data_IF_867297257722
#
_entry.id   IF_867297257722
#
_cell.length_a   1.000
_cell.length_b   1.000
_cell.length_c   1.000
_cell.angle_alpha   90.00
_cell.angle_beta   90.00
_cell.angle_gamma   90.00
#
_symmetry.space_group_name_H-M   'P 1'
#
loop_
_entity.id
_entity.type
_entity.pdbx_description
1 polymer ?
#
# COMPACT_ATOMS: atom_id res chain seq x y z
N UNK A 1 3.96 7.28 15.39
CA UNK A 1 5.05 7.84 16.12
C UNK A 1 5.39 7.63 17.59
N UNK A 2 6.75 7.06 18.13
CA UNK A 2 7.02 6.46 19.61
C UNK A 2 6.81 7.39 20.49
N UNK A 3 7.00 6.71 21.96
CA UNK A 3 6.85 7.68 23.03
C UNK A 3 8.18 7.93 23.49
N UNK A 4 8.16 8.93 24.58
CA UNK A 4 9.53 8.97 25.44
C UNK A 4 10.57 7.78 26.04
N UNK A 5 9.82 6.82 26.18
CA UNK A 5 9.89 5.54 27.03
C UNK A 5 10.79 3.95 25.74
N UNK A 6 10.51 4.75 24.70
CA UNK A 6 10.35 4.24 23.21
C UNK A 6 11.44 3.99 22.99
N UNK A 7 12.03 5.87 22.80
CA UNK A 7 12.93 6.41 22.66
C UNK A 7 14.10 6.59 23.81
N UNK A 8 14.19 6.31 24.67
CA UNK A 8 14.75 6.01 25.80
C UNK A 8 15.67 4.92 25.85
N UNK A 9 14.57 3.40 25.57
CA UNK A 9 14.85 2.47 25.62
C UNK A 9 15.43 2.34 24.44
N UNK A 10 16.14 3.15 22.89
CA UNK A 10 16.30 2.99 21.91
C UNK A 10 17.67 3.84 21.81
N UNK A 11 18.11 4.14 22.93
CA UNK A 11 19.22 4.84 22.66
C UNK A 11 19.95 4.20 23.93
N UNK A 12 19.60 3.82 24.73
CA UNK A 12 19.92 3.05 26.19
C UNK A 12 19.85 4.29 27.52
N UNK A 13 19.66 5.74 27.57
CA UNK A 13 19.00 6.35 28.15
C UNK A 13 17.95 6.48 29.34
N UNK A 14 18.03 7.24 30.10
CA UNK A 14 16.71 7.65 30.79
C UNK A 14 15.92 8.32 30.27
N UNK A 15 14.69 8.60 30.72
CA UNK A 15 13.88 9.65 29.94
C UNK A 15 14.15 11.06 30.24
N UNK A 16 14.50 11.19 31.44
CA UNK A 16 15.00 12.88 31.47
C UNK A 16 16.05 13.13 30.94
N UNK A 17 17.02 12.28 30.29
CA UNK A 17 18.04 12.67 29.18
C UNK A 17 17.45 12.39 28.60
N UNK A 18 16.51 12.09 27.95
CA UNK A 18 15.77 12.51 26.75
C UNK A 18 14.84 13.12 26.52
N UNK A 19 14.24 14.03 27.73
CA UNK A 19 13.19 15.03 27.98
C UNK A 19 14.47 16.69 27.65
N UNK A 20 15.65 16.33 27.90
CA UNK A 20 16.68 17.24 28.09
C UNK A 20 17.13 17.26 26.85
N UNK A 21 17.28 16.28 26.25
CA UNK A 21 17.98 16.63 24.38
C UNK A 21 16.53 17.54 23.37
N UNK A 22 15.66 16.85 23.72
CA UNK A 22 14.33 17.97 23.57
C UNK A 22 14.06 19.03 23.40
N UNK A 23 14.61 19.53 24.82
CA UNK A 23 14.31 20.90 25.17
C UNK A 23 15.88 22.04 24.65
N UNK A 24 17.26 20.98 24.50
CA UNK A 24 18.12 21.95 24.33
C UNK A 24 18.08 21.71 22.64
N UNK A 25 17.99 20.82 22.18
CA UNK A 25 17.84 20.79 20.31
C UNK A 25 16.75 21.26 19.92
N UNK A 26 15.49 21.77 20.50
CA UNK A 26 13.98 21.96 20.02
C UNK A 26 14.02 22.56 18.49
N UNK A 27 14.91 23.09 18.01
CA UNK A 27 14.86 23.65 17.12
C UNK A 27 15.55 22.32 15.59
N UNK A 28 15.47 20.99 15.91
CA UNK A 28 15.40 20.23 15.25
C UNK A 28 14.88 18.94 15.33
N UNK A 29 14.18 19.40 16.47
CA UNK A 29 12.58 17.90 16.59
C UNK A 29 11.38 19.08 16.39
N UNK A 30 10.43 17.74 16.18
CA UNK A 30 8.97 18.76 16.13
C UNK A 30 8.31 18.97 17.41
N UNK A 31 7.00 20.12 17.41
CA UNK A 31 6.36 20.49 18.31
C UNK A 31 5.78 19.57 18.43
N UNK A 32 5.86 18.05 18.55
CA UNK A 32 5.55 17.07 18.83
C UNK A 32 5.93 16.48 19.67
N UNK A 33 7.39 16.56 19.32
CA UNK A 33 8.45 15.86 20.19
C UNK A 33 8.70 16.91 21.73
N UNK A 34 8.58 18.18 20.83
CA UNK A 34 8.63 19.18 22.13
C UNK A 34 7.52 19.93 22.37
N UNK A 35 6.30 19.29 22.93
CA UNK A 35 4.68 20.18 23.14
C UNK A 35 4.51 20.85 24.56
N UNK A 36 3.68 21.29 24.58
CA UNK A 36 3.21 22.54 25.60
C UNK A 36 3.02 21.37 27.20
N UNK A 37 3.01 21.68 28.28
CA UNK A 37 3.05 21.09 29.02
C UNK A 37 1.21 20.27 29.78
N UNK A 38 1.90 18.85 29.91
CA UNK A 38 0.58 18.52 29.71
C UNK A 38 -0.12 17.95 28.76
N UNK A 39 0.74 18.11 28.08
CA UNK A 39 0.57 17.02 26.58
C UNK A 39 1.65 15.98 26.63
N UNK A 40 1.76 14.29 26.14
CA UNK A 40 2.83 13.60 25.61
C UNK A 40 3.45 13.92 24.67
N UNK A 41 4.69 13.73 25.11
CA UNK A 41 5.75 13.62 23.57
C UNK A 41 5.24 12.76 22.70
N UNK A 42 5.19 13.11 21.04
CA UNK A 42 5.71 11.78 20.15
C UNK A 42 6.76 12.37 19.29
N UNK A 43 7.24 10.53 18.75
CA UNK A 43 8.22 11.20 17.94
C UNK A 43 8.12 10.61 16.76
N UNK A 44 8.47 11.63 15.51
CA UNK A 44 8.43 10.93 14.15
C UNK A 44 10.03 10.37 13.53
N UNK A 45 10.00 10.25 12.69
CA UNK A 45 11.07 9.55 11.78
C UNK A 45 12.24 10.77 11.41
N UNK A 46 11.72 12.04 11.74
CA UNK A 46 12.85 12.96 11.99
C UNK A 46 13.26 13.34 12.96
N UNK A 47 12.62 13.56 13.97
CA UNK A 47 12.64 13.41 15.41
C UNK A 47 13.51 12.77 16.02
N UNK A 48 13.42 11.19 15.28
CA UNK A 48 14.27 10.01 15.98
C UNK A 48 16.08 10.36 15.09
N UNK A 49 16.08 10.89 13.76
CA UNK A 49 17.26 10.93 13.18
C UNK A 49 17.98 12.03 14.12
N UNK A 50 17.59 13.48 14.47
CA UNK A 50 17.93 14.57 15.15
C UNK A 50 18.67 13.71 16.44
N UNK A 51 17.81 13.08 17.25
CA UNK A 51 18.05 11.95 18.43
C UNK A 51 19.43 11.35 18.81
N UNK A 52 19.11 10.56 16.92
CA UNK A 52 20.18 9.66 17.05
C UNK A 52 21.82 10.17 16.81
N UNK A 53 21.56 11.45 16.30
CA UNK A 53 22.80 12.26 16.26
C UNK A 53 23.18 12.53 17.21
N UNK A 54 22.43 13.46 18.27
CA UNK A 54 22.71 13.56 19.34
C UNK A 54 23.10 12.49 20.36
N UNK A 55 22.83 11.38 20.54
CA UNK A 55 23.17 10.32 21.43
C UNK A 55 24.12 9.66 20.72
N UNK A 56 24.78 9.42 19.47
CA UNK A 56 26.34 9.27 19.12
C UNK A 56 27.01 10.31 19.74
N UNK A 57 26.60 11.95 19.55
CA UNK A 57 28.06 12.44 20.29
C UNK A 57 27.47 13.30 21.65
N UNK A 58 27.04 12.41 22.78
CA UNK A 58 26.48 12.61 23.87
C UNK A 58 27.81 11.94 24.53
N UNK A 59 28.43 12.65 25.07
CA UNK A 59 29.50 12.22 26.85
C UNK A 59 29.23 12.84 27.40
N UNK A 60 29.95 12.63 28.26
CA UNK A 60 29.72 13.04 30.06
C UNK A 60 29.84 14.31 29.80
N UNK A 61 30.66 15.28 29.22
CA UNK A 61 30.74 16.36 29.26
C UNK A 61 30.45 16.80 27.53
N UNK A 62 29.18 16.96 27.24
CA UNK A 62 29.31 16.53 25.57
C UNK A 62 29.02 18.46 25.15
N UNK A 63 29.95 18.50 23.86
CA UNK A 63 30.33 19.49 23.04
C UNK A 63 28.88 20.37 22.53
N UNK A 64 28.17 20.66 23.08
CA UNK A 64 26.75 21.65 22.71
C UNK A 64 27.22 22.09 20.99
N UNK A 65 27.76 22.95 21.41
CA UNK A 65 28.33 23.28 20.01
C UNK A 65 28.82 22.62 18.66
N UNK A 66 29.44 21.35 18.66
CA UNK A 66 29.72 20.34 18.01
C UNK A 66 28.19 19.48 17.65
N UNK A 67 27.30 19.15 18.24
CA UNK A 67 25.85 18.97 18.47
C UNK A 67 25.21 19.91 17.19
N UNK A 68 25.41 21.23 17.36
CA UNK A 68 24.54 22.28 17.19
C UNK A 68 25.03 22.20 15.35
N UNK A 69 26.04 22.40 14.87
CA UNK A 69 26.73 22.43 13.85
C UNK A 69 26.61 21.23 13.39
N UNK A 70 26.52 19.66 13.93
CA UNK A 70 26.11 19.07 12.70
C UNK A 70 24.85 18.67 12.58
N UNK A 71 23.81 19.45 13.41
CA UNK A 71 22.32 19.24 13.34
C UNK A 71 22.25 20.24 11.52
N UNK A 72 22.87 21.31 12.43
CA UNK A 72 22.34 22.44 11.24
C UNK A 72 23.27 22.36 9.75
N UNK A 73 24.14 21.62 9.87
CA UNK A 73 24.75 20.87 8.64
C UNK A 73 23.74 19.92 7.92
N UNK A 74 22.96 19.01 8.67
CA UNK A 74 21.87 18.13 7.99
C UNK A 74 22.65 16.87 8.17
N UNK A 75 23.69 16.72 9.23
CA UNK A 75 24.87 14.98 9.16
C UNK A 75 23.54 14.01 9.85
N UNK A 76 22.68 14.62 10.52
CA UNK A 76 21.20 13.55 10.81
C UNK A 76 20.54 12.90 9.75
N UNK A 77 20.78 13.58 8.73
CA UNK A 77 19.86 13.18 7.03
C UNK A 77 20.82 11.56 6.72
N UNK A 78 22.33 11.60 7.04
CA UNK A 78 23.14 10.25 6.77
C UNK A 78 22.42 9.18 6.73
N UNK A 79 22.67 8.04 6.16
CA UNK A 79 22.18 6.64 5.62
C UNK A 79 21.74 5.99 6.76
N UNK A 80 22.70 5.77 8.21
CA UNK A 80 22.81 5.24 9.46
C UNK A 80 21.58 5.37 9.98
N UNK A 81 21.67 7.03 10.47
CA UNK A 81 20.41 7.36 10.62
C UNK A 81 19.24 7.85 10.50
N UNK A 82 18.92 7.66 9.40
CA UNK A 82 18.24 7.17 8.57
C UNK A 82 17.29 5.86 8.34
N UNK A 83 18.13 4.95 8.65
CA UNK A 83 17.82 3.53 8.94
C UNK A 83 17.30 3.33 10.23
N UNK A 84 17.92 3.53 11.28
CA UNK A 84 18.04 3.59 12.27
C UNK A 84 16.52 4.21 13.09
N UNK A 85 16.59 5.20 11.70
CA UNK A 85 15.08 5.67 12.59
C UNK A 85 13.59 4.83 11.82
N UNK A 86 14.23 4.47 10.69
CA UNK A 86 12.88 3.73 10.11
C UNK A 86 12.63 2.68 10.42
N UNK A 87 13.56 1.51 10.93
CA UNK A 87 13.66 0.38 11.84
C UNK A 87 12.84 0.46 13.16
N UNK A 88 13.10 1.67 13.43
CA UNK A 88 12.45 2.14 15.21
C UNK A 88 10.88 3.05 15.14
N UNK A 89 10.69 3.31 13.81
CA UNK A 89 9.15 4.10 13.46
C UNK A 89 8.25 2.82 12.90
N UNK A 90 6.96 2.76 13.55
CA UNK A 90 6.05 1.91 12.94
C UNK A 90 5.51 2.06 11.71
N UNK A 91 5.53 1.03 10.80
CA UNK A 91 4.89 1.11 9.40
C UNK A 91 3.85 1.83 9.28
N UNK A 92 2.74 1.79 10.16
CA UNK A 92 1.59 1.90 10.18
C UNK A 92 1.49 3.13 11.03
N UNK A 93 0.80 4.58 11.14
CA UNK A 93 1.24 5.62 11.93
C UNK A 93 -0.24 6.22 12.21
N UNK A 94 -0.37 7.02 12.74
CA UNK A 94 -1.87 8.20 12.68
C UNK A 94 -1.49 9.25 11.38
N UNK A 95 -2.39 9.74 11.29
CA UNK A 95 -2.52 10.59 9.96
C UNK A 95 -1.26 12.31 10.48
N UNK A 96 -0.42 12.57 9.83
CA UNK A 96 0.04 13.57 10.27
C UNK A 96 -0.55 14.81 9.92
N UNK A 97 -0.59 15.96 10.80
CA UNK A 97 -1.47 16.85 11.18
C UNK A 97 -1.22 18.31 9.86
N UNK A 98 0.41 18.25 9.15
CA UNK A 98 0.76 18.43 8.17
C UNK A 98 0.80 18.24 6.87
N UNK A 99 -0.39 17.54 6.85
CA UNK A 99 -0.32 17.13 5.22
C UNK A 99 -0.36 17.81 4.13
N UNK A 100 0.21 18.22 3.23
CA UNK A 100 -0.35 18.92 1.99
C UNK A 100 0.17 18.16 0.60
N UNK A 101 -0.03 18.69 -0.32
CA UNK A 101 0.10 18.01 -1.81
C UNK A 101 1.23 17.37 -1.91
N UNK A 102 2.45 17.65 -1.38
CA UNK A 102 4.08 17.28 -1.21
C UNK A 102 4.02 15.64 -0.91
N UNK A 103 2.64 15.15 -0.11
CA UNK A 103 3.37 14.20 0.88
C UNK A 103 2.94 12.68 0.06
N UNK A 104 4.25 12.11 0.62
CA UNK A 104 4.02 10.78 -0.06
C UNK A 104 3.74 9.74 0.76
N UNK A 105 2.31 9.45 0.99
CA UNK A 105 2.03 8.92 1.72
C UNK A 105 0.60 8.21 1.69
N UNK A 106 0.16 7.13 2.00
CA UNK A 106 -1.27 6.22 1.91
C UNK A 106 -1.97 6.75 2.82
N UNK A 107 -3.58 7.27 3.05
CA UNK A 107 -4.03 6.99 3.76
C UNK A 107 -5.04 5.38 3.74
N UNK A 108 -4.96 4.76 4.81
CA UNK A 108 -5.56 3.15 4.65
C UNK A 108 -6.63 3.19 6.03
N UNK A 109 -7.93 2.84 5.64
CA UNK A 109 -9.18 2.91 6.29
C UNK A 109 -9.65 4.14 6.63
N UNK A 110 -10.72 3.77 7.83
CA UNK A 110 -11.17 4.91 8.74
C UNK A 110 -12.22 5.60 6.69
N UNK A 111 -12.27 7.31 7.22
CA UNK A 111 -13.15 7.80 6.26
C UNK A 111 -12.13 7.97 4.93
N UNK A 112 -10.96 7.26 4.88
CA UNK A 112 -10.11 7.25 3.31
C UNK A 112 -10.46 5.95 2.81
N UNK A 113 -11.61 4.80 3.33
CA UNK A 113 -11.38 3.95 2.73
C UNK A 113 -12.09 3.79 1.45
N UNK A 114 -11.63 3.16 -0.10
CA UNK A 114 -11.94 3.27 -0.96
C UNK A 114 -13.24 1.99 -1.05
N UNK A 115 -14.18 2.60 -2.08
CA UNK A 115 -15.41 1.83 -2.72
C UNK A 115 -14.55 0.87 -3.02
N UNK A 116 -15.94 -0.04 -3.77
CA UNK A 116 -15.06 -1.77 -4.27
C UNK A 116 -14.57 -1.52 -5.70
N UNK A 117 -15.15 -0.60 -6.61
CA UNK A 117 -15.12 0.00 -7.60
C UNK A 117 -13.19 0.20 -8.07
N UNK A 118 -13.22 1.36 -6.75
CA UNK A 118 -11.87 2.06 -6.62
C UNK A 118 -10.81 0.91 -6.23
N UNK A 119 -11.11 0.18 -5.16
CA UNK A 119 -10.35 -1.07 -5.32
C UNK A 119 -9.89 -1.99 -6.31
N UNK A 120 -11.21 -2.58 -7.35
CA UNK A 120 -11.10 -2.94 -8.55
C UNK A 120 -9.82 -2.45 -9.45
N UNK A 121 -10.12 -1.02 -9.61
CA UNK A 121 -9.48 -0.23 -10.05
C UNK A 121 -7.87 -0.27 -9.83
N UNK A 122 -7.72 -0.25 -8.43
CA UNK A 122 -6.23 0.06 -7.78
C UNK A 122 -5.51 -1.35 -8.15
N UNK A 123 -5.69 -2.44 -8.17
CA UNK A 123 -5.48 -3.81 -8.26
C UNK A 123 -5.21 -3.95 -10.04
N UNK A 124 -6.12 -3.47 -11.14
CA UNK A 124 -5.94 -3.20 -12.29
C UNK A 124 -4.47 -2.39 -12.51
N UNK A 125 -4.77 -0.92 -12.01
CA UNK A 125 -3.69 -0.17 -12.52
C UNK A 125 -1.94 -0.60 -11.92
N UNK A 126 -2.33 -1.33 -10.63
CA UNK A 126 -0.84 -1.93 -10.16
C UNK A 126 -0.42 -3.14 -11.47
N UNK A 127 -1.46 -3.89 -11.72
CA UNK A 127 -0.63 -4.93 -12.83
C UNK A 127 -0.55 -4.36 -13.81
N UNK A 128 -1.34 -3.24 -14.63
CA UNK A 128 -0.93 -2.44 -15.81
C UNK A 128 0.62 -2.00 -15.86
N UNK A 129 0.85 -1.44 -14.72
CA UNK A 129 2.21 -1.38 -14.39
C UNK A 129 3.07 -1.87 -14.27
N UNK A 130 3.09 -3.33 -13.72
CA UNK A 130 3.90 -4.58 -13.76
C UNK A 130 3.78 -4.77 -15.39
N UNK A 131 3.00 -4.55 -16.11
CA UNK A 131 3.14 -5.23 -17.31
C UNK A 131 4.29 -4.70 -17.95
N UNK A 132 4.02 -2.61 -17.64
CA UNK A 132 4.56 -2.13 -18.37
C UNK A 132 5.84 -2.38 -17.98
N UNK A 133 6.50 -2.81 -16.96
CA UNK A 133 8.01 -3.00 -16.10
C UNK A 133 8.48 -4.30 -17.02
N UNK A 134 7.75 -4.83 -17.10
CA UNK A 134 8.11 -6.49 -17.75
C UNK A 134 8.39 -6.61 -19.58
N UNK A 135 7.84 -5.29 -19.68
CA UNK A 135 7.75 -4.62 -21.49
C UNK A 135 9.12 -4.37 -21.39
N UNK A 136 9.61 -3.42 -20.36
CA UNK A 136 10.72 -2.64 -20.82
C UNK A 136 11.85 -2.60 -20.10
N UNK A 137 11.75 -3.36 -18.29
CA UNK A 137 12.91 -3.57 -17.75
C UNK A 137 13.11 -5.12 -17.20
N UNK A 138 12.12 -5.70 -17.16
CA UNK A 138 12.32 -7.19 -16.71
C UNK A 138 11.93 -7.80 -17.51
N UNK A 139 12.78 -8.98 -17.55
CA UNK A 139 12.16 -10.66 -18.41
C UNK A 139 10.41 -11.12 -17.78
N UNK A 140 9.57 -10.96 -18.59
CA UNK A 140 8.31 -11.34 -18.23
C UNK A 140 8.34 -12.22 -17.24
N UNK A 141 8.55 -13.20 -17.02
CA UNK A 141 8.89 -14.52 -16.33
C UNK A 141 9.50 -14.10 -14.71
N UNK A 142 9.77 -12.82 -14.82
CA UNK A 142 10.08 -12.35 -13.40
C UNK A 142 9.27 -11.85 -12.20
N UNK A 143 8.61 -11.50 -12.94
CA UNK A 143 7.09 -10.69 -12.46
C UNK A 143 5.53 -11.07 -13.00
N UNK A 144 5.59 -12.55 -13.80
CA UNK A 144 4.31 -12.88 -14.17
C UNK A 144 3.21 -13.42 -13.06
N UNK A 145 3.87 -14.08 -11.79
CA UNK A 145 2.90 -14.38 -11.04
C UNK A 145 1.88 -13.24 -10.58
N UNK A 146 2.31 -11.83 -10.22
CA UNK A 146 2.27 -10.54 -9.59
C UNK A 146 1.35 -10.29 -10.80
N UNK A 147 1.84 -10.22 -12.20
CA UNK A 147 0.37 -9.88 -13.21
C UNK A 147 -1.00 -10.23 -13.02
N UNK A 148 -0.41 -11.57 -12.90
CA UNK A 148 -1.68 -12.67 -13.32
C UNK A 148 -2.64 -11.95 -12.31
N UNK A 149 -2.20 -12.54 -10.80
CA UNK A 149 -2.60 -12.29 -9.76
C UNK A 149 -3.47 -11.36 -9.16
N UNK A 150 -2.60 -10.41 -9.55
CA UNK A 150 -3.42 -8.95 -9.66
C UNK A 150 -4.50 -8.15 -10.61
N UNK A 151 -4.22 -8.99 -11.83
CA UNK A 151 -5.50 -8.79 -12.73
C UNK A 151 -6.83 -9.45 -12.35
N UNK A 152 -6.54 -10.88 -12.37
CA UNK A 152 -7.10 -11.99 -11.95
C UNK A 152 -8.05 -11.45 -10.30
N UNK A 153 -7.36 -11.07 -9.37
CA UNK A 153 -8.12 -10.12 -7.94
C UNK A 153 -9.21 -8.66 -8.71
N UNK A 154 -8.66 -8.44 -9.69
CA UNK A 154 -9.44 -7.17 -10.43
C UNK A 154 -10.63 -7.40 -10.96
N UNK A 155 -10.36 -8.77 -11.69
CA UNK A 155 -12.13 -9.29 -11.90
C UNK A 155 -12.97 -9.47 -10.73
N UNK A 156 -12.16 -10.49 -10.01
CA UNK A 156 -13.64 -11.00 -8.49
C UNK A 156 -14.04 -9.57 -8.04
N UNK A 157 -13.39 -8.73 -8.03
CA UNK A 157 -13.58 -7.52 -7.17
C UNK A 157 -14.84 -6.56 -8.07
N UNK A 158 -14.62 -6.81 -9.68
CA UNK A 158 -15.45 -6.02 -10.43
C UNK A 158 -16.38 -6.86 -10.17
N UNK A 159 -16.65 -8.40 -10.61
CA UNK A 159 -18.07 -9.60 -10.66
C UNK A 159 -18.36 -9.74 -9.00
N UNK A 160 -17.66 -8.99 -7.93
CA UNK A 160 -18.32 -8.90 -6.44
C UNK A 160 -19.35 -7.88 -6.56
N UNK A 161 -18.66 -6.41 -7.41
CA UNK A 161 -19.51 -5.01 -7.37
C UNK A 161 -20.64 -5.16 -8.35
N UNK A 162 -20.55 -5.73 -9.21
CA UNK A 162 -21.98 -5.94 -9.64
C UNK A 162 -23.18 -6.98 -9.04
N UNK A 163 -22.43 -7.74 -7.93
CA UNK A 163 -23.77 -8.19 -7.36
C UNK A 163 -24.08 -7.49 -6.12
N UNK A 164 -25.68 -7.71 -6.41
CA UNK A 164 -26.02 -7.33 -5.83
C UNK A 164 -26.15 -7.47 -3.74
N UNK A 165 -26.09 -8.74 -3.53
CA UNK A 165 -25.10 -9.60 -2.42
C UNK A 165 -23.77 -9.64 -2.43
N UNK A 166 -22.67 -8.63 -1.87
CA UNK A 166 -21.61 -9.41 -1.98
C UNK A 166 -21.20 -10.92 -1.62
N UNK A 167 -20.91 -12.13 -1.95
CA UNK A 167 -20.77 -13.23 -1.74
C UNK A 167 -19.20 -13.62 -1.44
N UNK A 168 -19.10 -14.95 -0.07
CA UNK A 168 -17.83 -14.88 0.30
C UNK A 168 -17.00 -15.62 -0.77
N UNK A 169 -17.71 -16.33 -1.92
CA UNK A 169 -16.55 -17.17 -2.93
C UNK A 169 -15.89 -15.97 -3.37
N UNK A 170 -14.82 -16.74 -4.06
CA UNK A 170 -13.59 -16.29 -4.45
C UNK A 170 -13.68 -16.38 -5.87
N UNK A 171 -14.27 -17.70 -6.49
CA UNK A 171 -13.72 -18.45 -7.57
C UNK A 171 -14.75 -17.85 -8.65
N UNK A 172 -14.12 -17.60 -9.99
CA UNK A 172 -14.57 -16.95 -10.61
C UNK A 172 -15.53 -17.30 -11.42
N UNK A 173 -15.92 -18.70 -11.66
CA UNK A 173 -16.81 -19.25 -12.29
C UNK A 173 -18.29 -19.40 -11.37
N UNK A 174 -18.03 -19.45 -9.80
CA UNK A 174 -19.25 -19.04 -9.00
C UNK A 174 -19.51 -17.98 -9.39
N UNK A 175 -18.90 -16.66 -9.28
CA UNK A 175 -19.33 -15.60 -9.47
C UNK A 175 -20.08 -14.97 -10.63
N UNK A 176 -19.67 -15.70 -12.21
CA UNK A 176 -20.29 -15.73 -13.17
C UNK A 176 -21.68 -16.32 -13.16
N UNK A 177 -21.75 -17.65 -12.40
CA UNK A 177 -23.19 -17.95 -12.56
C UNK A 177 -24.08 -17.59 -11.67
N UNK A 178 -23.52 -16.26 -10.59
CA UNK A 178 -24.35 -15.68 -9.74
C UNK A 178 -24.77 -14.54 -10.82
N UNK A 179 -23.78 -13.86 -11.05
CA UNK A 179 -23.97 -12.78 -12.26
C UNK A 179 -25.43 -12.97 -13.29
N UNK A 180 -25.01 -14.32 -14.34
CA UNK A 180 -25.74 -15.09 -15.18
C UNK A 180 -27.25 -14.45 -14.53
N UNK A 181 -27.34 -15.25 -13.11
CA UNK A 181 -28.45 -15.54 -12.67
C UNK A 181 -29.58 -14.27 -12.11
N UNK A 182 -28.56 -13.51 -11.34
CA UNK A 182 -28.95 -11.95 -11.31
C UNK A 182 -29.78 -11.31 -12.49
N UNK A 183 -28.71 -11.01 -13.56
CA UNK A 183 -29.09 -10.10 -14.48
C UNK A 183 -30.05 -10.98 -15.53
N UNK A 184 -30.62 -12.17 -15.28
CA UNK A 184 -31.63 -13.06 -15.97
C UNK A 184 -30.76 -13.05 -17.49
N UNK A 185 -29.62 -13.05 -17.63
CA UNK A 185 -29.03 -13.07 -19.19
C UNK A 185 -28.22 -13.71 -19.22
N UNK A 186 -27.27 -14.52 -20.41
CA UNK A 186 -26.05 -15.07 -20.00
C UNK A 186 -25.17 -13.54 -20.51
N UNK A 187 -23.41 -14.03 -20.05
CA UNK A 187 -22.53 -12.59 -20.47
C UNK A 187 -22.75 -12.99 -22.03
N UNK A 188 -21.80 -11.81 -22.42
CA UNK A 188 -21.70 -11.89 -23.93
C UNK A 188 -20.08 -12.65 -23.96
N UNK A 189 -20.47 -13.70 -25.04
CA UNK A 189 -19.85 -14.80 -25.11
C UNK A 189 -17.96 -14.45 -24.84
N UNK A 190 -17.39 -13.43 -25.09
CA UNK A 190 -16.31 -12.87 -25.80
C UNK A 190 -15.71 -12.53 -24.16
N UNK A 191 -16.62 -12.01 -23.51
CA UNK A 191 -16.46 -11.67 -21.75
C UNK A 191 -16.52 -12.96 -21.30
N UNK A 192 -17.53 -13.86 -21.23
CA UNK A 192 -17.30 -15.22 -20.54
C UNK A 192 -15.79 -16.12 -20.67
N UNK A 193 -15.53 -16.04 -22.21
CA UNK A 193 -14.73 -16.85 -22.79
C UNK A 193 -13.13 -16.68 -21.78
N UNK A 194 -13.24 -15.11 -21.77
CA UNK A 194 -11.82 -14.64 -21.04
C UNK A 194 -11.96 -14.90 -19.55
N UNK A 195 -13.33 -14.71 -18.88
CA UNK A 195 -13.16 -15.02 -17.74
C UNK A 195 -13.30 -16.38 -17.28
N UNK A 196 -13.73 -17.35 -18.32
CA UNK A 196 -13.21 -18.64 -18.20
C UNK A 196 -11.61 -18.90 -17.98
N UNK A 197 -11.20 -18.46 -18.72
CA UNK A 197 -9.84 -18.29 -19.22
C UNK A 197 -8.77 -18.30 -17.61
N UNK A 198 -9.22 -17.33 -16.97
CA UNK A 198 -8.62 -17.02 -16.14
C UNK A 198 -9.12 -18.32 -15.17
N UNK A 199 -10.18 -18.32 -15.00
CA UNK A 199 -10.87 -19.67 -14.28
C UNK A 199 -9.65 -20.95 -13.87
N UNK A 200 -9.83 -21.38 -15.75
CA UNK A 200 -9.26 -22.95 -15.73
C UNK A 200 -7.67 -22.73 -15.28
N UNK A 201 -6.61 -21.77 -15.43
CA UNK A 201 -5.95 -21.60 -14.37
C UNK A 201 -5.77 -21.41 -13.49
N UNK A 202 -6.60 -20.98 -12.92
CA UNK A 202 -6.72 -20.68 -11.16
C UNK A 202 -7.70 -20.96 -10.83
N UNK A 203 -8.32 -22.14 -10.75
CA UNK A 203 -9.47 -22.75 -10.37
C UNK A 203 -9.83 -22.50 -9.14
N UNK A 204 -8.82 -22.54 -7.90
CA UNK A 204 -8.97 -22.41 -6.52
C UNK A 204 -8.85 -20.81 -5.90
N UNK A 205 -8.44 -19.99 -6.71
CA UNK A 205 -7.97 -18.92 -6.59
C UNK A 205 -6.77 -18.67 -6.10
N UNK A 206 -5.45 -19.85 -5.72
CA UNK A 206 -4.14 -19.50 -5.02
C UNK A 206 -3.03 -20.05 -6.02
N UNK A 207 -3.23 -20.72 -7.17
CA UNK A 207 -1.99 -20.80 -8.22
C UNK A 207 -1.11 -19.76 -8.15
N UNK A 208 -1.74 -18.40 -8.36
CA UNK A 208 -0.57 -17.10 -8.67
C UNK A 208 0.21 -16.85 -6.84
N UNK A 209 -0.68 -16.86 -5.98
CA UNK A 209 -0.61 -16.48 -4.72
C UNK A 209 1.19 -17.67 -4.19
N UNK A 210 0.84 -18.64 -4.02
CA UNK A 210 2.15 -19.83 -4.14
C UNK A 210 2.69 -20.74 -4.55
N UNK A 211 4.10 -21.27 -4.39
CA UNK A 211 4.47 -21.47 -5.09
C UNK A 211 3.64 -23.35 -5.35
N UNK A 212 3.21 -23.70 -5.92
CA UNK A 212 2.03 -24.87 -6.09
C UNK A 212 3.08 -26.08 -7.05
N UNK A 213 2.56 -27.25 -6.78
CA UNK A 213 3.37 -28.44 -7.66
C UNK A 213 2.37 -27.65 -9.14
N UNK A 214 3.73 -27.83 -9.94
CA UNK A 214 3.84 -27.52 -11.45
C UNK A 214 2.80 -28.51 -12.15
N UNK A 215 2.32 -27.40 -12.65
CA UNK A 215 0.90 -28.10 -13.86
C UNK A 215 0.97 -28.84 -14.70
N UNK A 216 0.26 -29.77 -15.00
CA UNK A 216 0.46 -30.54 -16.38
C UNK A 216 0.87 -30.14 -17.25
N UNK A 217 0.70 -29.02 -17.89
CA UNK A 217 0.62 -28.25 -19.04
C UNK A 217 1.47 -26.81 -18.80
N UNK A 218 2.06 -27.21 -20.20
CA UNK A 218 3.40 -25.08 -19.77
C UNK A 218 1.65 -24.86 -20.70
N UNK A 219 1.71 -23.21 -20.59
CA UNK A 219 0.80 -22.01 -21.29
C UNK A 219 1.31 -20.49 -21.37
N UNK A 220 1.60 -19.96 -22.45
CA UNK A 220 1.96 -18.97 -23.09
C UNK A 220 1.15 -18.28 -23.10
N UNK A 221 1.93 -17.01 -22.42
CA UNK A 221 0.75 -15.46 -22.49
C UNK A 221 1.45 -14.49 -22.73
N UNK A 222 1.29 -13.75 -23.98
CA UNK A 222 1.28 -12.62 -24.60
C UNK A 222 1.11 -11.66 -23.69
N UNK A 223 2.03 -10.56 -22.91
CA UNK A 223 1.70 -9.64 -21.62
C UNK A 223 0.82 -8.61 -22.65
N UNK A 224 1.18 -7.81 -23.88
CA UNK A 224 0.42 -7.32 -24.64
C UNK A 224 -1.20 -7.48 -25.10
N UNK A 225 -1.25 -8.60 -24.92
CA UNK A 225 -2.89 -9.31 -25.45
C UNK A 225 -3.61 -9.42 -23.98
N UNK A 226 -2.62 -10.30 -23.04
CA UNK A 226 -3.36 -9.45 -21.75
C UNK A 226 -3.74 -8.51 -21.44
N UNK A 227 -2.73 -7.67 -21.82
CA UNK A 227 -3.50 -5.88 -21.32
C UNK A 227 -4.52 -5.46 -21.76
N UNK A 228 -4.36 -5.91 -22.97
CA UNK A 228 -5.71 -5.34 -24.09
C UNK A 228 -7.22 -6.03 -23.67
N UNK A 229 -6.97 -7.29 -23.63
CA UNK A 229 -8.43 -8.08 -22.88
C UNK A 229 -8.70 -7.32 -21.49
N UNK A 230 -7.43 -7.02 -20.32
CA UNK A 230 -8.16 -6.80 -19.29
C UNK A 230 -8.80 -5.21 -19.31
N UNK A 231 -8.25 -4.53 -20.34
CA UNK A 231 -8.82 -2.99 -20.34
C UNK A 231 -9.86 -2.84 -21.08
N UNK A 232 -10.40 -4.21 -21.94
CA UNK A 232 -11.84 -4.24 -22.37
C UNK A 232 -13.07 -4.68 -20.96
N UNK A 233 -12.10 -5.42 -20.51
CA UNK A 233 -13.13 -6.79 -19.34
C UNK A 233 -13.32 -5.15 -18.53
N UNK A 234 -12.15 -4.17 -18.04
CA UNK A 234 -12.79 -3.22 -17.20
C UNK A 234 -13.54 -2.73 -17.51
N UNK A 235 -13.69 -2.19 -19.04
CA UNK A 235 -14.62 -1.17 -19.68
C UNK A 235 -15.95 -1.86 -19.48
N UNK A 236 -16.27 -3.10 -20.10
CA UNK A 236 -17.50 -3.36 -19.94
C UNK A 236 -18.07 -3.73 -18.43
N UNK A 237 -17.07 -3.84 -17.52
CA UNK A 237 -17.57 -3.59 -15.89
C UNK A 237 -18.13 -2.38 -15.59
N UNK A 238 -17.28 -1.61 -15.91
CA UNK A 238 -17.35 -0.19 -15.41
C UNK A 238 -18.93 0.31 -16.05
N UNK A 239 -18.72 0.00 -17.45
CA UNK A 239 -20.29 0.77 -18.00
C UNK A 239 -21.27 0.04 -17.55
N UNK A 240 -21.34 -1.52 -17.21
CA UNK A 240 -22.57 -2.23 -16.60
C UNK A 240 -22.73 -1.44 -15.46
N UNK A 241 -21.99 -1.11 -14.36
CA UNK A 241 -22.07 -0.81 -13.22
C UNK A 241 -22.64 0.63 -13.52
N UNK A 242 -22.13 1.44 -14.04
CA UNK A 242 -22.39 3.11 -14.46
C UNK A 242 -24.17 3.10 -14.84
N UNK A 243 -24.14 1.68 -15.32
CA UNK A 243 -25.94 1.73 -15.94
C UNK A 243 -26.63 1.34 -15.10
N UNK A 244 -26.41 0.46 -14.29
CA UNK A 244 -26.80 -0.20 -13.38
C UNK A 244 -27.40 1.21 -12.28
N UNK A 245 -25.70 2.06 -11.54
CA UNK A 245 -26.30 2.95 -10.86
C UNK A 245 -27.18 4.29 -11.27
N UNK A 246 -27.20 4.67 -12.79
CA UNK A 246 -27.70 5.55 -13.35
C UNK A 246 -29.70 5.02 -12.97
N UNK A 247 -29.68 3.59 -13.47
CA UNK A 247 -31.31 2.83 -13.34
C UNK A 247 -31.83 3.30 -11.96
N UNK A 248 -30.94 3.58 -10.55
CA UNK A 248 -31.09 3.52 -8.80
C UNK A 248 -31.19 4.86 -8.79
N UNK A 249 -30.72 5.89 -9.53
CA UNK A 249 -30.96 7.13 -9.02
C UNK A 249 -31.80 8.14 -9.80
N UNK A 250 -32.39 7.60 -10.86
CA UNK A 250 -33.09 8.35 -11.76
C UNK A 250 -34.71 7.90 -11.54
N UNK A 251 -34.66 6.88 -9.93
CA UNK A 251 -36.28 7.28 -9.74
C UNK A 251 -36.96 8.18 -8.74
#
# INVERSE_FOLDING_TARGET
MATISQVAKLFDVDCDTVKFWVTEFAEHVTLAANPAKGQTRQFNEADLRALALVAELWEDEPDYENIHAMLNCGEHNGERFTELARLHTPIFQDVPDDIDETWQGALIGGMAMRDWVQVARSYKTAADELVRQALSQFEPHEIDYPIIFLYRHSIELYLKTMLKAKPETHVIAELIGLLEQQVGSKLAGWVKDRLWDFHRIDEQSDMFRYAGAPSATELWVNLHQLKGVMDRLAAAFEDHIASETAARTGR
#
